data_IF_397877689571
#
_entry.id   IF_397877689571
#
_cell.length_a   1.000
_cell.length_b   1.000
_cell.length_c   1.000
_cell.angle_alpha   90.00
_cell.angle_beta   90.00
_cell.angle_gamma   90.00
#
_symmetry.space_group_name_H-M   'P 1'
#
loop_
_entity.id
_entity.type
_entity.pdbx_description
1 polymer ?
#
# COMPACT_ATOMS: atom_id res chain seq x y z
N UNK A 1 32.34 48.66 9.07
CA UNK A 1 31.76 48.11 9.97
C UNK A 1 30.44 47.47 8.85
N UNK A 2 30.00 46.54 8.77
CA UNK A 2 29.22 45.84 8.29
C UNK A 2 29.17 44.30 8.14
N UNK A 3 29.11 43.70 8.96
CA UNK A 3 28.84 42.12 9.05
C UNK A 3 27.81 41.19 10.30
N UNK A 4 26.57 41.94 10.22
CA UNK A 4 25.80 41.47 11.33
C UNK A 4 24.40 41.53 10.86
N UNK A 5 24.22 41.49 9.47
CA UNK A 5 22.84 41.30 8.79
C UNK A 5 22.70 40.02 7.89
N UNK A 6 23.40 39.32 7.75
CA UNK A 6 22.88 38.59 6.48
C UNK A 6 22.61 36.60 7.18
N UNK A 7 23.18 36.80 8.55
CA UNK A 7 23.07 35.12 9.52
C UNK A 7 22.00 35.50 9.93
N UNK A 8 20.64 35.87 9.78
CA UNK A 8 19.47 35.48 10.73
C UNK A 8 18.85 35.49 9.68
N UNK A 9 18.45 35.07 8.39
CA UNK A 9 17.74 34.88 7.61
C UNK A 9 17.66 33.14 7.26
N UNK A 10 18.81 32.81 7.04
CA UNK A 10 18.55 31.29 7.01
C UNK A 10 17.99 30.74 7.97
N UNK A 11 18.49 30.44 8.65
CA UNK A 11 17.57 29.32 10.40
C UNK A 11 15.98 29.48 9.94
N UNK A 12 15.16 30.11 9.06
CA UNK A 12 13.76 30.32 9.49
C UNK A 12 13.40 29.65 8.51
N UNK A 13 13.90 29.09 7.42
CA UNK A 13 13.15 28.58 6.20
C UNK A 13 13.32 26.87 6.49
N UNK A 14 14.00 26.66 7.20
CA UNK A 14 14.43 25.04 7.73
C UNK A 14 13.01 24.52 8.69
N UNK A 15 12.60 25.53 9.47
CA UNK A 15 11.65 25.19 10.80
C UNK A 15 10.22 24.89 9.89
N UNK A 16 9.66 25.78 9.09
CA UNK A 16 8.90 25.52 8.57
C UNK A 16 7.71 24.01 7.35
N UNK A 17 8.83 23.68 6.78
CA UNK A 17 8.93 21.96 6.41
C UNK A 17 8.77 21.11 7.33
N UNK A 18 8.63 21.32 8.76
CA UNK A 18 8.53 20.31 9.28
C UNK A 18 6.92 20.05 9.72
N UNK A 19 6.24 20.69 9.17
CA UNK A 19 4.58 21.09 9.09
C UNK A 19 3.52 20.55 8.25
N UNK A 20 4.22 19.96 7.16
CA UNK A 20 3.42 19.73 6.05
C UNK A 20 4.02 17.99 5.49
N UNK A 21 4.50 17.33 6.98
CA UNK A 21 4.00 15.89 6.88
C UNK A 21 2.61 15.57 6.89
N UNK A 22 1.72 14.84 6.31
CA UNK A 22 0.47 15.25 6.47
C UNK A 22 0.04 14.52 7.76
N UNK A 23 -0.83 15.16 8.44
CA UNK A 23 -1.33 15.17 9.44
C UNK A 23 -3.15 13.95 8.57
N UNK A 24 -2.69 13.24 8.30
CA UNK A 24 -3.51 12.12 7.53
C UNK A 24 -3.56 11.16 8.88
N UNK A 25 -3.11 11.58 10.18
CA UNK A 25 -3.85 10.76 11.03
C UNK A 25 -4.89 11.24 11.70
N UNK A 26 -6.16 10.29 11.78
CA UNK A 26 -6.77 10.48 12.47
C UNK A 26 -8.69 11.08 12.07
N UNK A 27 -8.39 9.95 10.99
CA UNK A 27 -9.99 9.33 11.00
C UNK A 27 -10.03 7.86 10.71
N UNK A 28 -9.61 7.97 11.51
CA UNK A 28 -9.76 5.63 11.96
C UNK A 28 -10.97 5.67 12.27
N UNK A 29 -12.16 6.57 11.83
CA UNK A 29 -13.46 5.83 12.13
C UNK A 29 -14.27 4.58 11.66
N UNK A 30 -14.03 3.96 12.45
CA UNK A 30 -14.61 2.33 12.72
C UNK A 30 -14.32 1.93 11.02
N UNK A 31 -13.48 2.22 10.40
CA UNK A 31 -13.23 1.31 8.95
C UNK A 31 -13.33 0.20 9.03
N UNK A 32 -13.66 -0.94 8.92
CA UNK A 32 -13.71 -2.31 8.79
C UNK A 32 -13.19 -2.69 7.67
N UNK A 33 -12.33 -3.72 7.74
CA UNK A 33 -11.21 -4.24 6.36
C UNK A 33 -12.29 -3.97 4.93
N UNK A 34 -13.80 -4.51 5.23
CA UNK A 34 -14.74 -4.53 3.91
C UNK A 34 -14.25 -3.08 3.15
N UNK A 35 -14.52 -1.97 4.27
CA UNK A 35 -15.02 -0.82 3.91
C UNK A 35 -13.33 0.08 3.36
N UNK A 36 -12.37 -0.23 3.95
CA UNK A 36 -11.21 0.01 3.26
C UNK A 36 -10.70 -0.22 2.04
N UNK A 37 -10.56 -1.38 2.03
CA UNK A 37 -10.65 -2.64 0.53
C UNK A 37 -11.81 -1.67 -0.49
N UNK A 38 -13.18 -1.90 -0.33
CA UNK A 38 -13.78 -0.98 -1.15
C UNK A 38 -13.35 0.21 -1.66
N UNK A 39 -12.89 0.81 -0.99
CA UNK A 39 -12.45 2.29 -0.71
C UNK A 39 -11.01 2.20 -1.93
N UNK A 40 -10.54 1.34 -2.28
CA UNK A 40 -9.05 1.17 -2.73
C UNK A 40 -9.40 1.38 -4.08
N UNK A 41 -10.68 0.79 -4.66
CA UNK A 41 -11.15 0.80 -6.26
C UNK A 41 -9.94 0.00 -7.42
N UNK A 42 -9.50 -1.16 -6.53
CA UNK A 42 -8.67 -2.02 -6.90
C UNK A 42 -7.45 -1.42 -7.13
N UNK A 43 -6.72 -0.52 -6.59
CA UNK A 43 -5.36 -0.33 -6.47
C UNK A 43 -4.81 -1.24 -5.60
N UNK A 44 -3.79 -1.71 -5.74
CA UNK A 44 -2.91 -3.05 -5.11
C UNK A 44 -2.47 -2.70 -4.13
N UNK A 45 -1.82 -1.37 -3.80
CA UNK A 45 -0.97 -0.63 -2.98
C UNK A 45 -1.45 -0.35 -1.81
N UNK A 46 -3.35 0.11 -1.88
CA UNK A 46 -4.54 0.68 -0.89
C UNK A 46 -4.45 -0.41 -0.35
N UNK A 47 -5.38 -1.48 -1.16
CA UNK A 47 -5.57 -3.26 -0.55
C UNK A 47 -4.65 -3.57 0.55
N UNK A 48 -3.44 -3.83 0.22
CA UNK A 48 -2.16 -4.40 1.14
C UNK A 48 -2.27 -3.38 2.17
N UNK A 49 -2.32 -2.22 2.14
CA UNK A 49 -2.13 -1.61 3.42
C UNK A 49 -3.42 -1.64 4.13
N UNK A 50 -4.16 -1.85 3.83
CA UNK A 50 -5.64 -2.14 4.30
C UNK A 50 -5.59 -3.49 5.03
N UNK A 51 -5.33 -4.56 4.52
CA UNK A 51 -4.81 -5.79 4.51
C UNK A 51 -3.88 -5.74 6.16
N UNK A 52 -2.40 -5.19 6.10
CA UNK A 52 -1.79 -4.72 6.99
C UNK A 52 -2.32 -4.58 8.23
N UNK A 53 -3.63 -3.13 8.43
CA UNK A 53 -3.50 -2.37 9.13
C UNK A 53 -4.70 -3.28 10.16
N UNK A 54 -5.64 -4.15 9.34
CA UNK A 54 -6.92 -4.61 9.46
C UNK A 54 -7.00 -5.96 10.14
N UNK A 55 -6.18 -6.47 9.37
CA UNK A 55 -5.71 -8.17 9.36
C UNK A 55 -4.40 -8.81 10.43
N UNK A 56 -4.45 -9.79 10.93
CA UNK A 56 -3.44 -10.26 11.63
C UNK A 56 -2.84 -11.21 10.34
N UNK A 57 -1.73 -11.11 10.71
CA UNK A 57 -0.12 -11.51 9.49
C UNK A 57 -0.71 -12.61 8.93
N UNK A 58 -1.45 -13.83 9.97
CA UNK A 58 -2.29 -15.26 9.30
C UNK A 58 -3.31 -14.97 8.50
N UNK A 59 -3.92 -13.92 8.65
CA UNK A 59 -5.76 -13.79 8.27
C UNK A 59 -4.80 -12.91 6.42
N UNK A 60 -4.36 -12.13 7.12
CA UNK A 60 -3.36 -10.97 5.61
C UNK A 60 -2.89 -12.26 4.80
N UNK A 61 -2.18 -12.90 4.87
CA UNK A 61 -1.46 -14.45 4.47
C UNK A 61 -2.44 -15.02 3.76
N UNK A 62 -3.55 -15.45 4.48
CA UNK A 62 -4.70 -16.69 3.64
C UNK A 62 -5.66 -15.87 2.75
N UNK A 63 -5.85 -14.45 3.01
CA UNK A 63 -6.85 -13.94 1.87
C UNK A 63 -5.53 -13.75 0.75
N UNK A 64 -4.82 -13.56 0.70
CA UNK A 64 -3.76 -13.42 -0.26
C UNK A 64 -3.59 -14.48 -1.13
N UNK A 65 -3.45 -15.90 -0.32
CA UNK A 65 -3.25 -17.08 -0.88
C UNK A 65 -4.69 -17.20 -1.95
N UNK A 66 -5.81 -16.71 -0.97
CA UNK A 66 -7.60 -17.37 -1.64
C UNK A 66 -7.37 -16.75 -3.01
N UNK A 67 -7.08 -15.05 -2.71
CA UNK A 67 -6.64 -14.60 -4.41
C UNK A 67 -6.08 -14.92 -5.45
N UNK A 68 -4.48 -14.93 -4.74
CA UNK A 68 -3.55 -15.94 -5.87
C UNK A 68 -4.29 -17.32 -6.43
N UNK A 69 -5.56 -17.95 -5.44
CA UNK A 69 -6.22 -19.17 -6.56
C UNK A 69 -7.04 -18.81 -7.15
N UNK A 70 -7.93 -17.65 -7.15
CA UNK A 70 -8.67 -17.27 -7.42
C UNK A 70 -8.37 -16.77 -8.61
N UNK A 71 -7.12 -15.91 -8.88
CA UNK A 71 -6.40 -15.21 -9.99
C UNK A 71 -5.94 -15.96 -11.18
N UNK A 72 -5.17 -17.34 -10.54
CA UNK A 72 -4.53 -18.70 -11.22
C UNK A 72 -5.74 -19.28 -12.17
N UNK A 73 -7.15 -19.42 -10.84
CA UNK A 73 -8.13 -19.94 -12.02
C UNK A 73 -8.53 -19.59 -13.25
N UNK A 74 -8.94 -17.84 -12.73
CA UNK A 74 -9.14 -17.11 -13.77
C UNK A 74 -8.56 -17.03 -15.39
N UNK A 75 -6.96 -17.15 -15.03
CA UNK A 75 -5.98 -17.56 -15.98
C UNK A 75 -5.51 -18.80 -16.18
N UNK A 76 -6.71 -19.20 -15.76
CA UNK A 76 -6.26 -21.02 -16.13
C UNK A 76 -7.07 -21.58 -17.62
N UNK A 77 -8.15 -20.62 -18.06
CA UNK A 77 -8.87 -20.56 -19.37
C UNK A 77 -8.15 -20.02 -20.23
N UNK A 78 -7.11 -19.46 -19.84
CA UNK A 78 -6.38 -18.57 -21.38
C UNK A 78 -5.14 -19.49 -21.48
N UNK A 79 -4.98 -19.22 -22.90
CA UNK A 79 -3.98 -19.39 -23.68
C UNK A 79 -2.91 -18.65 -24.22
N UNK A 80 -1.65 -20.08 -24.67
CA UNK A 80 -0.31 -19.51 -24.61
C UNK A 80 -0.16 -17.32 -23.99
N UNK A 81 0.54 -16.86 -24.60
CA UNK A 81 1.07 -15.46 -23.70
C UNK A 81 -0.02 -14.84 -23.06
N UNK A 82 -1.09 -14.47 -23.55
CA UNK A 82 -2.47 -14.28 -22.62
C UNK A 82 -2.18 -15.28 -20.92
N UNK A 83 -1.65 -16.40 -21.15
CA UNK A 83 -1.77 -16.65 -19.95
C UNK A 83 -0.67 -16.76 -19.11
N UNK A 84 0.18 -16.65 -20.28
CA UNK A 84 1.49 -16.56 -19.14
C UNK A 84 1.76 -15.00 -18.65
N UNK A 85 1.87 -13.55 -19.32
CA UNK A 85 0.72 -12.37 -19.23
C UNK A 85 -0.03 -12.17 -17.75
N UNK A 86 -1.01 -13.15 -17.53
CA UNK A 86 -2.03 -13.06 -16.54
C UNK A 86 -1.64 -13.99 -15.09
N UNK A 87 -0.67 -14.79 -15.21
CA UNK A 87 -0.14 -15.82 -14.53
C UNK A 87 1.17 -14.96 -13.69
N UNK A 88 1.69 -14.55 -14.50
CA UNK A 88 2.92 -13.12 -14.00
C UNK A 88 2.39 -12.21 -12.74
N UNK A 89 1.15 -11.44 -13.55
CA UNK A 89 0.24 -10.86 -12.29
C UNK A 89 -0.46 -11.51 -11.10
N UNK A 90 -0.67 -12.45 -11.07
CA UNK A 90 -1.14 -13.17 -9.93
C UNK A 90 -0.13 -13.78 -8.98
N UNK A 91 1.51 -14.03 -9.69
CA UNK A 91 2.90 -14.01 -8.97
C UNK A 91 3.22 -13.56 -8.01
N UNK A 92 2.92 -12.10 -8.51
CA UNK A 92 3.20 -11.08 -7.50
C UNK A 92 2.48 -10.90 -6.15
N UNK A 93 1.12 -11.08 -5.93
CA UNK A 93 0.25 -11.18 -4.59
C UNK A 93 0.45 -12.46 -4.20
N UNK A 94 1.44 -13.58 -4.60
CA UNK A 94 1.46 -15.21 -3.85
C UNK A 94 2.95 -14.56 -3.12
N UNK A 95 3.64 -14.09 -4.07
CA UNK A 95 5.10 -13.83 -3.16
C UNK A 95 5.08 -12.91 -1.78
N UNK A 96 4.24 -11.60 -2.20
CA UNK A 96 3.76 -10.92 -1.35
C UNK A 96 3.62 -11.45 0.06
N UNK A 97 2.17 -12.56 0.10
CA UNK A 97 1.45 -12.79 1.24
C UNK A 97 2.35 -14.10 1.26
N UNK A 98 3.37 -14.68 0.81
CA UNK A 98 4.16 -15.84 1.38
C UNK A 98 5.16 -15.30 2.28
N UNK A 99 5.54 -13.66 2.08
CA UNK A 99 6.88 -13.20 2.82
C UNK A 99 6.35 -12.41 3.92
N UNK A 100 4.95 -12.60 4.21
CA UNK A 100 4.05 -12.29 5.47
C UNK A 100 4.66 -13.75 6.37
N UNK A 101 5.66 -12.86 7.21
CA UNK A 101 5.82 -14.14 8.64
C UNK A 101 5.27 -13.60 10.08
#
# INVERSE_FOLDING_TARGET
MQRTVFSLCFAAMALTCLLLLPASGHAKAIMGIGKCVDSCENDRDCIKDCREQFMSPQEAKEAYMQDFRNCFDVCYDKRGKEKEDCLEGCRDDYKHGRDLD
#
